data_IF_669323981325
#
_entry.id   IF_669323981325
#
_cell.length_a   1.000
_cell.length_b   1.000
_cell.length_c   1.000
_cell.angle_alpha   90.00
_cell.angle_beta   90.00
_cell.angle_gamma   90.00
#
_symmetry.space_group_name_H-M   'P 1'
#
loop_
_entity.id
_entity.type
_entity.pdbx_description
1 polymer ?
#
# COMPACT_ATOMS: atom_id res chain seq x y z
N UNK A 1 18.51 -20.62 60.35
CA UNK A 1 17.20 -19.41 60.63
C UNK A 1 17.08 -18.37 60.87
N UNK A 2 16.86 -17.55 59.70
CA UNK A 2 16.50 -15.95 60.31
C UNK A 2 15.01 -15.90 59.02
N UNK A 3 14.15 -15.21 60.01
CA UNK A 3 12.79 -15.49 58.98
C UNK A 3 12.57 -14.54 57.92
N UNK A 4 11.83 -15.26 56.53
CA UNK A 4 11.31 -14.62 55.84
C UNK A 4 10.24 -13.29 56.25
N UNK A 5 10.65 -11.96 56.13
CA UNK A 5 10.27 -10.63 56.62
C UNK A 5 9.48 -10.03 55.18
N UNK A 6 8.39 -10.05 54.89
CA UNK A 6 7.14 -9.53 53.78
C UNK A 6 7.99 -8.00 53.75
N UNK A 7 8.29 -7.32 52.84
CA UNK A 7 7.73 -5.80 52.78
C UNK A 7 8.04 -5.19 51.30
N UNK A 8 7.19 -6.05 50.75
CA UNK A 8 6.57 -4.70 49.94
C UNK A 8 6.06 -3.70 50.44
N UNK A 9 6.55 -2.60 50.76
CA UNK A 9 6.38 -1.53 51.77
C UNK A 9 5.60 -0.82 51.05
N UNK A 10 4.32 -0.19 51.63
CA UNK A 10 3.22 1.24 50.84
C UNK A 10 3.75 2.34 51.38
N UNK A 11 4.48 3.30 50.34
CA UNK A 11 3.85 4.78 50.93
C UNK A 11 4.57 5.82 49.70
N UNK A 12 3.38 5.19 49.03
CA UNK A 12 2.97 6.79 48.11
C UNK A 12 1.46 6.64 47.68
N UNK A 13 0.67 7.91 47.70
CA UNK A 13 -0.51 8.24 47.85
C UNK A 13 -1.42 7.26 46.86
N UNK A 14 -2.44 6.09 47.67
CA UNK A 14 -2.63 5.06 47.03
C UNK A 14 -3.90 5.66 46.29
N UNK A 15 -4.98 6.24 46.58
CA UNK A 15 -5.94 6.86 45.73
C UNK A 15 -5.65 7.25 44.68
N UNK A 16 -4.67 8.58 44.41
CA UNK A 16 -4.40 9.31 42.95
C UNK A 16 -3.15 8.58 41.90
N UNK A 17 -2.51 7.73 42.78
CA UNK A 17 -1.47 7.19 41.74
C UNK A 17 -2.70 5.64 41.33
N UNK A 18 -3.22 5.25 41.96
CA UNK A 18 -3.69 3.88 41.30
C UNK A 18 -4.95 4.54 39.78
N UNK A 19 -5.95 5.74 40.37
CA UNK A 19 -6.74 6.00 39.01
C UNK A 19 -6.05 6.34 38.26
N UNK A 20 -4.91 7.06 38.22
CA UNK A 20 -4.08 7.32 36.66
C UNK A 20 -3.21 6.11 37.00
N UNK A 21 -2.85 4.99 37.17
CA UNK A 21 -2.31 3.90 36.61
C UNK A 21 -3.50 3.03 35.98
N UNK A 22 -5.28 2.94 36.61
CA UNK A 22 -5.72 2.57 35.75
C UNK A 22 -6.65 3.34 34.38
N UNK A 23 -6.12 4.52 35.02
CA UNK A 23 -6.70 4.79 32.83
C UNK A 23 -4.71 5.02 32.63
N UNK A 24 -3.81 4.31 32.46
CA UNK A 24 -3.08 4.14 31.56
C UNK A 24 -3.34 2.89 31.08
N UNK A 25 -3.70 2.14 31.79
CA UNK A 25 -4.11 0.60 31.56
C UNK A 25 -4.96 0.85 30.43
N UNK A 26 -5.74 1.09 30.57
CA UNK A 26 -7.32 1.31 29.27
C UNK A 26 -6.56 1.91 28.57
N UNK A 27 -5.85 3.22 28.68
CA UNK A 27 -5.18 3.41 27.17
C UNK A 27 -4.32 2.65 26.10
N UNK A 28 -3.89 1.79 27.27
CA UNK A 28 -2.73 1.13 26.55
C UNK A 28 -3.57 -0.15 25.98
N UNK A 29 -4.06 -0.56 26.69
CA UNK A 29 -4.67 -2.06 25.82
C UNK A 29 -6.03 -1.77 25.04
N UNK A 30 -6.81 -0.27 25.04
CA UNK A 30 -7.45 0.34 23.65
C UNK A 30 -6.20 0.65 22.39
N UNK A 31 -4.91 0.50 23.25
CA UNK A 31 -4.17 1.30 22.04
C UNK A 31 -3.29 0.24 21.34
N UNK A 32 -3.39 -0.69 22.22
CA UNK A 32 -3.08 -2.35 21.61
C UNK A 32 -4.26 -3.31 20.46
N UNK A 33 -5.31 -3.24 21.15
CA UNK A 33 -6.09 -3.51 20.48
C UNK A 33 -6.62 -2.88 19.01
N UNK A 34 -6.04 -1.65 19.02
CA UNK A 34 -6.18 -0.42 18.04
C UNK A 34 -5.15 -1.10 16.89
N UNK A 35 -3.48 -1.22 17.37
CA UNK A 35 -2.71 -1.66 16.52
C UNK A 35 -2.83 -2.99 15.62
N UNK A 36 -3.58 -3.79 16.40
CA UNK A 36 -3.71 -5.47 16.12
C UNK A 36 -4.71 -5.34 15.21
N UNK A 37 -5.87 -4.77 15.43
CA UNK A 37 -6.81 -4.94 14.49
C UNK A 37 -6.70 -4.19 13.12
N UNK A 38 -6.00 -2.96 13.19
CA UNK A 38 -5.51 -1.70 12.23
C UNK A 38 -4.69 -2.67 11.19
N UNK A 39 -3.38 -3.45 11.80
CA UNK A 39 -2.63 -3.58 10.86
C UNK A 39 -3.49 -5.79 10.63
N UNK A 40 -3.66 -5.90 11.07
CA UNK A 40 -4.50 -7.22 10.93
C UNK A 40 -6.11 -7.20 9.73
N UNK A 41 -6.32 -5.64 10.06
CA UNK A 41 -6.96 -5.48 8.45
C UNK A 41 -6.48 -5.02 7.21
N UNK A 42 -4.95 -4.65 7.45
CA UNK A 42 -4.03 -4.31 6.44
C UNK A 42 -3.85 -5.47 5.66
N UNK A 43 -3.26 -6.58 6.52
CA UNK A 43 -2.97 -8.03 6.40
C UNK A 43 -3.51 -9.03 5.23
N UNK A 44 -5.53 -8.67 5.93
CA UNK A 44 -5.87 -9.32 4.94
C UNK A 44 -6.22 -8.72 4.17
N UNK A 45 -6.60 -7.34 3.70
CA UNK A 45 -6.77 -6.36 2.67
C UNK A 45 -5.78 -7.15 1.25
N UNK A 46 -4.33 -7.25 1.74
CA UNK A 46 -3.48 -7.55 0.71
C UNK A 46 -3.61 -8.68 0.26
N UNK A 47 -3.86 -9.82 1.28
CA UNK A 47 -3.58 -11.22 0.99
C UNK A 47 -5.23 -11.66 0.01
N UNK A 48 -6.07 -10.94 0.88
CA UNK A 48 -7.37 -11.19 0.10
C UNK A 48 -7.27 -10.58 -1.50
N UNK A 49 -6.89 -9.00 -1.69
CA UNK A 49 -7.30 -8.73 -3.24
C UNK A 49 -5.98 -8.47 -3.85
N UNK A 50 -6.48 -9.61 -4.80
CA UNK A 50 -5.03 -9.89 -5.41
C UNK A 50 -4.86 -8.98 -6.42
N UNK A 51 -5.65 -7.63 -6.69
CA UNK A 51 -4.56 -6.17 -7.15
C UNK A 51 -4.33 -5.62 -6.94
N UNK A 52 -3.74 -5.99 -5.14
CA UNK A 52 -2.83 -5.31 -4.28
C UNK A 52 -1.51 -6.43 -4.38
N UNK A 53 -1.71 -7.16 -4.66
CA UNK A 53 -0.02 -7.95 -4.89
C UNK A 53 0.84 -7.18 -6.25
N UNK A 54 1.63 -6.46 -5.38
CA UNK A 54 2.78 -5.95 -5.86
C UNK A 54 3.80 -5.35 -4.94
N UNK A 55 5.27 -5.47 -5.59
CA UNK A 55 6.25 -6.10 -5.23
C UNK A 55 6.11 -4.50 -3.69
N UNK A 56 5.73 -3.54 -3.84
CA UNK A 56 5.59 -2.63 -2.61
C UNK A 56 4.74 -2.90 -1.71
N UNK A 57 3.37 -3.60 -2.03
CA UNK A 57 2.50 -3.89 -1.12
C UNK A 57 2.87 -5.49 -0.56
N UNK A 58 3.78 -6.58 -0.60
CA UNK A 58 4.32 -7.48 -0.02
C UNK A 58 5.30 -6.24 1.28
N UNK A 59 5.99 -5.91 0.94
CA UNK A 59 6.85 -4.71 1.74
C UNK A 59 6.04 -4.22 3.01
N UNK A 60 5.21 -3.81 2.76
CA UNK A 60 4.19 -2.85 3.11
C UNK A 60 3.58 -3.92 4.08
N UNK A 61 3.09 -5.30 3.58
CA UNK A 61 2.25 -6.66 4.43
C UNK A 61 3.64 -7.27 5.06
N UNK A 62 5.01 -6.63 4.68
CA UNK A 62 5.90 -7.32 6.17
C UNK A 62 6.07 -6.50 7.01
N UNK A 63 5.90 -4.91 6.70
CA UNK A 63 6.08 -3.69 7.95
C UNK A 63 4.53 -4.18 8.72
N UNK A 64 3.52 -4.41 8.68
CA UNK A 64 2.31 -4.50 9.48
C UNK A 64 2.36 -5.74 9.92
N UNK A 65 2.95 -6.76 9.23
CA UNK A 65 3.54 -8.33 10.43
C UNK A 65 4.51 -7.57 11.56
N UNK A 66 4.94 -6.74 11.51
CA UNK A 66 5.92 -6.05 12.15
C UNK A 66 5.01 -5.29 13.08
N UNK A 67 4.34 -4.42 12.65
CA UNK A 67 3.34 -3.42 13.22
C UNK A 67 2.54 -4.30 14.56
N UNK A 68 2.17 -5.43 13.76
CA UNK A 68 0.90 -6.40 14.27
C UNK A 68 1.44 -7.21 15.44
N UNK A 69 3.12 -7.27 15.49
CA UNK A 69 3.66 -7.92 16.91
C UNK A 69 3.71 -7.17 17.61
N UNK A 70 4.22 -5.95 17.18
CA UNK A 70 4.37 -4.69 18.57
C UNK A 70 2.95 -4.75 19.32
N UNK A 71 1.80 -4.89 18.59
CA UNK A 71 0.52 -4.68 19.22
C UNK A 71 -0.04 -5.61 20.02
N UNK A 72 0.48 -7.06 19.54
CA UNK A 72 0.19 -8.40 19.78
C UNK A 72 1.19 -8.81 21.24
N UNK A 73 2.28 -8.44 21.29
CA UNK A 73 3.54 -8.74 21.85
C UNK A 73 3.60 -7.69 22.94
N UNK A 74 4.58 -7.13 22.63
CA UNK A 74 5.32 -5.53 23.24
C UNK A 74 4.47 -5.06 24.10
N UNK A 75 2.82 -4.30 23.54
CA UNK A 75 1.71 -3.91 24.71
C UNK A 75 1.64 -4.36 25.44
N UNK A 76 1.07 -5.67 25.59
CA UNK A 76 0.36 -6.74 26.77
C UNK A 76 1.65 -7.00 27.21
N UNK A 77 2.54 -7.28 27.25
CA UNK A 77 3.76 -7.30 28.02
C UNK A 77 4.08 -6.09 28.43
N UNK A 78 4.20 -5.02 28.23
CA UNK A 78 4.04 -3.84 29.22
C UNK A 78 3.16 -3.61 29.93
N UNK A 79 1.48 -4.07 29.77
CA UNK A 79 0.14 -3.63 30.84
C UNK A 79 0.33 -4.35 32.01
N UNK A 80 0.80 -5.90 31.64
CA UNK A 80 1.03 -6.48 32.72
C UNK A 80 2.29 -6.52 33.56
N UNK A 81 3.64 -6.05 32.79
CA UNK A 81 4.60 -5.51 34.00
C UNK A 81 4.07 -4.27 34.80
N UNK A 82 3.36 -3.03 34.02
CA UNK A 82 2.76 -1.97 34.96
C UNK A 82 1.66 -2.30 35.91
N UNK A 83 0.96 -3.89 36.10
CA UNK A 83 0.33 -4.02 37.31
C UNK A 83 0.66 -4.94 37.92
N UNK A 84 1.42 -5.80 37.61
CA UNK A 84 2.78 -6.65 38.64
C UNK A 84 3.91 -6.49 39.04
N UNK A 85 4.21 -5.43 40.15
CA UNK A 85 5.21 -4.75 41.08
C UNK A 85 6.23 -5.58 41.77
N UNK A 86 5.50 -6.97 42.17
CA UNK A 86 6.22 -8.02 43.47
C UNK A 86 6.09 -9.22 42.97
N UNK A 87 6.70 -10.10 41.53
CA UNK A 87 6.45 -10.94 41.34
C UNK A 87 7.64 -11.56 40.14
N UNK A 88 8.36 -12.94 40.69
CA UNK A 88 9.40 -13.43 40.30
C UNK A 88 9.57 -13.27 38.62
N UNK A 89 8.41 -13.47 38.10
CA UNK A 89 7.64 -13.87 36.74
C UNK A 89 7.76 -12.46 36.04
N UNK A 90 8.44 -11.37 36.68
CA UNK A 90 8.44 -9.94 36.04
C UNK A 90 9.52 -9.86 35.56
N UNK A 91 10.95 -10.39 36.19
CA UNK A 91 12.20 -10.55 35.12
C UNK A 91 12.23 -11.27 33.90
N UNK A 92 11.91 -12.14 33.57
CA UNK A 92 11.63 -12.98 32.50
C UNK A 92 10.53 -12.51 31.84
N UNK A 93 9.52 -11.58 31.74
CA UNK A 93 8.82 -10.87 31.24
C UNK A 93 9.49 -9.46 30.73
N UNK A 94 10.26 -8.98 31.26
CA UNK A 94 10.91 -7.69 31.00
C UNK A 94 11.86 -8.20 30.51
N UNK A 95 12.77 -9.16 30.12
CA UNK A 95 14.09 -9.40 29.48
C UNK A 95 12.94 -9.71 27.81
N UNK A 96 12.06 -10.62 27.59
CA UNK A 96 11.18 -10.94 26.59
C UNK A 96 10.89 -9.90 26.12
N UNK A 97 9.86 -9.19 26.57
CA UNK A 97 9.61 -7.51 26.17
C UNK A 97 10.45 -6.32 25.62
N UNK A 98 11.68 -6.53 26.18
CA UNK A 98 12.73 -5.89 25.66
C UNK A 98 13.46 -6.33 24.45
N UNK A 99 13.86 -7.57 24.43
CA UNK A 99 14.54 -8.21 22.87
C UNK A 99 13.25 -8.22 22.02
N UNK A 100 11.86 -8.28 22.13
CA UNK A 100 11.33 -8.12 21.06
C UNK A 100 10.74 -6.71 20.60
N UNK A 101 10.66 -5.79 21.62
CA UNK A 101 11.18 -4.25 21.43
C UNK A 101 11.89 -3.78 20.10
N UNK A 102 13.14 -4.19 20.75
CA UNK A 102 14.32 -3.96 19.86
C UNK A 102 14.20 -4.67 18.77
N UNK A 103 14.01 -6.19 18.67
CA UNK A 103 13.57 -6.77 17.48
C UNK A 103 12.65 -6.33 16.02
N UNK A 104 11.81 -6.06 16.42
CA UNK A 104 10.74 -5.44 15.80
C UNK A 104 10.80 -3.86 15.54
N UNK A 105 11.43 -3.20 16.53
CA UNK A 105 11.86 -1.64 15.93
C UNK A 105 12.97 -2.17 14.51
N UNK A 106 14.15 -2.59 14.91
CA UNK A 106 15.05 -2.92 14.17
C UNK A 106 14.48 -3.40 12.44
N UNK A 107 13.88 -4.37 12.79
CA UNK A 107 12.91 -4.99 11.10
C UNK A 107 11.91 -3.85 10.87
N UNK A 108 11.01 -3.28 11.66
CA UNK A 108 10.63 -1.87 11.43
C UNK A 108 11.57 -1.18 10.28
N UNK A 109 12.31 -0.77 10.85
CA UNK A 109 13.22 0.36 9.78
C UNK A 109 13.71 -0.73 9.27
N UNK A 110 14.12 -1.72 9.59
CA UNK A 110 14.49 -2.01 7.70
C UNK A 110 13.31 -2.20 6.65
N UNK A 111 12.43 -2.75 7.10
CA UNK A 111 11.34 -2.70 6.10
C UNK A 111 11.20 -1.20 5.08
N UNK A 112 11.32 -0.40 6.13
CA UNK A 112 10.86 1.33 5.77
C UNK A 112 11.77 1.53 4.88
N UNK A 113 13.63 1.06 5.09
CA UNK A 113 14.52 1.15 4.04
C UNK A 113 14.12 0.69 2.71
N UNK A 114 13.69 -0.28 2.86
CA UNK A 114 13.41 -1.27 1.44
C UNK A 114 12.55 -0.99 0.61
N UNK A 115 11.15 -0.11 1.27
CA UNK A 115 10.66 0.46 1.09
C UNK A 115 10.81 1.98 0.02
N UNK A 116 11.56 2.22 0.73
CA UNK A 116 12.38 3.60 0.11
C UNK A 116 12.98 3.22 -0.96
N UNK A 117 14.35 1.97 -1.28
CA UNK A 117 14.37 1.34 -2.05
C UNK A 117 13.19 0.59 -3.79
N UNK A 118 12.39 -0.27 -2.97
CA UNK A 118 11.60 0.10 -3.87
C UNK A 118 10.87 1.76 -4.77
N UNK A 119 10.48 2.06 -4.09
CA UNK A 119 10.33 3.68 -4.69
C UNK A 119 11.33 4.34 -5.48
N UNK A 120 11.87 4.22 -4.72
CA UNK A 120 13.45 5.00 -5.14
C UNK A 120 13.66 4.28 -6.94
N UNK A 121 13.59 3.29 -7.21
CA UNK A 121 13.82 2.62 -8.26
C UNK A 121 12.46 2.87 -9.59
N UNK A 122 10.83 2.52 -8.67
CA UNK A 122 10.04 3.15 -9.17
C UNK A 122 9.72 4.44 -10.13
N UNK A 123 9.99 5.20 -9.09
CA UNK A 123 10.17 6.74 -9.62
C UNK A 123 11.73 7.08 -10.65
N UNK A 124 12.61 6.59 -9.99
CA UNK A 124 13.94 7.00 -10.89
C UNK A 124 14.02 6.26 -12.53
N UNK A 125 13.47 5.05 -12.09
CA UNK A 125 13.95 4.34 -13.52
C UNK A 125 12.56 3.50 -13.96
N UNK A 126 11.46 4.10 -14.24
CA UNK A 126 10.35 3.08 -14.24
C UNK A 126 10.14 2.03 -15.76
N UNK A 127 10.84 2.32 -16.85
CA UNK A 127 10.56 1.10 -18.24
C UNK A 127 11.69 -0.17 -16.83
N UNK A 128 12.72 0.25 -16.06
CA UNK A 128 13.68 -0.98 -15.63
C UNK A 128 12.99 -1.11 -14.63
N UNK A 129 12.34 -0.43 -13.83
CA UNK A 129 11.77 -1.19 -12.42
C UNK A 129 10.87 -2.54 -12.23
N UNK A 130 10.46 -3.23 -13.77
CA UNK A 130 9.61 -4.29 -13.20
C UNK A 130 10.94 -5.35 -13.65
N UNK A 131 11.62 -5.04 -14.62
CA UNK A 131 13.04 -5.92 -14.53
C UNK A 131 14.00 -6.08 -12.96
N UNK A 132 14.16 -4.96 -12.29
CA UNK A 132 14.86 -5.04 -11.62
C UNK A 132 14.06 -5.28 -9.70
N UNK A 133 12.89 -4.80 -10.31
CA UNK A 133 12.27 -4.94 -8.69
C UNK A 133 11.08 -6.01 -8.68
N UNK A 134 11.29 -7.35 -8.70
CA UNK A 134 10.26 -8.44 -9.11
C UNK A 134 10.01 -9.05 -7.42
N UNK A 135 9.17 -9.70 -7.51
CA UNK A 135 8.45 -10.57 -6.29
C UNK A 135 9.63 -11.20 -5.32
N UNK A 136 10.88 -11.85 -6.56
CA UNK A 136 11.59 -12.31 -5.82
C UNK A 136 12.60 -11.54 -4.96
N UNK A 137 12.90 -10.35 -5.96
CA UNK A 137 13.80 -9.07 -4.66
C UNK A 137 13.11 -8.50 -3.95
N UNK A 138 11.91 -8.49 -3.88
CA UNK A 138 10.81 -8.47 -3.01
C UNK A 138 10.56 -8.94 -1.17
N UNK A 139 10.98 -10.77 -1.41
CA UNK A 139 10.76 -11.34 -1.15
C UNK A 139 12.29 -11.41 -0.26
N UNK A 140 12.97 -11.87 -1.01
CA UNK A 140 14.52 -11.14 -0.30
C UNK A 140 14.93 -10.40 0.34
N UNK A 141 14.21 -9.31 0.16
CA UNK A 141 14.30 -7.44 1.16
C UNK A 141 13.68 -7.95 2.35
N UNK A 142 12.59 -9.00 2.56
CA UNK A 142 11.79 -9.29 3.60
C UNK A 142 12.61 -10.19 4.51
N UNK A 143 13.00 -10.97 3.91
CA UNK A 143 14.23 -11.84 4.48
C UNK A 143 15.07 -11.54 5.42
N UNK A 144 15.66 -10.53 4.58
CA UNK A 144 16.71 -9.55 5.18
C UNK A 144 16.15 -8.82 5.85
N UNK A 145 15.27 -8.40 6.04
CA UNK A 145 14.74 -7.82 7.07
C UNK A 145 14.29 -8.18 8.72
N UNK A 146 14.17 -9.50 8.34
CA UNK A 146 13.90 -10.40 9.60
C UNK A 146 15.26 -10.99 10.37
N UNK A 147 16.13 -11.39 9.16
CA UNK A 147 17.06 -12.00 9.43
C UNK A 147 17.99 -11.68 10.31
N UNK A 148 18.23 -10.12 9.72
CA UNK A 148 19.41 -9.33 10.38
C UNK A 148 18.98 -8.50 11.48
N UNK A 149 17.97 -8.37 11.87
CA UNK A 149 17.63 -7.82 13.28
C UNK A 149 17.62 -8.94 14.35
N UNK A 150 17.60 -10.27 13.67
CA UNK A 150 17.48 -11.67 14.41
C UNK A 150 19.00 -11.88 14.81
N UNK A 151 19.80 -11.49 13.78
CA UNK A 151 21.32 -11.82 14.09
C UNK A 151 22.27 -11.47 15.23
N UNK A 152 21.38 -9.49 14.80
CA UNK A 152 21.80 -8.31 15.99
C UNK A 152 21.24 -8.53 16.99
N UNK A 153 20.19 -9.26 17.22
CA UNK A 153 19.63 -9.62 18.74
C UNK A 153 20.29 -10.47 19.60
N UNK A 154 20.61 -11.76 18.29
CA UNK A 154 21.72 -12.68 18.85
C UNK A 154 22.95 -12.34 19.26
N UNK A 155 23.96 -11.19 18.75
CA UNK A 155 24.53 -10.75 19.22
C UNK A 155 24.67 -10.21 19.97
N UNK A 156 24.02 -9.51 20.48
CA UNK A 156 23.68 -8.91 22.14
C UNK A 156 23.06 -9.11 23.41
N UNK A 157 22.93 -10.61 23.15
CA UNK A 157 22.31 -11.46 24.45
C UNK A 157 23.53 -12.08 24.52
N UNK A 158 24.47 -12.87 23.67
CA UNK A 158 25.52 -13.27 23.48
C UNK A 158 26.68 -12.37 24.26
N UNK A 159 26.60 -10.64 23.74
CA UNK A 159 27.78 -9.97 24.76
C UNK A 159 27.46 -9.95 26.20
N UNK A 160 25.52 -10.09 26.30
CA UNK A 160 25.52 -9.76 28.11
C UNK A 160 25.59 -10.90 28.71
N UNK A 161 25.73 -12.16 28.19
CA UNK A 161 25.71 -13.33 28.91
C UNK A 161 27.42 -13.05 29.85
N UNK A 162 27.20 -12.89 31.06
CA UNK A 162 28.51 -12.74 32.24
C UNK A 162 28.35 -11.27 32.23
N UNK A 163 27.83 -10.38 32.48
CA UNK A 163 27.66 -9.23 33.00
C UNK A 163 26.58 -8.99 34.21
N UNK A 164 25.57 -10.40 34.71
CA UNK A 164 24.65 -10.37 35.22
C UNK A 164 24.87 -9.79 36.80
N UNK A 165 24.32 -9.02 37.41
CA UNK A 165 24.11 -9.31 39.10
C UNK A 165 22.43 -9.76 39.49
N UNK A 166 22.75 -10.26 40.76
CA UNK A 166 21.74 -11.45 41.28
C UNK A 166 19.92 -10.20 41.37
N UNK A 167 20.25 -9.30 41.86
CA UNK A 167 19.04 -8.47 42.47
C UNK A 167 19.13 -7.18 41.27
N UNK A 168 18.95 -7.15 40.01
CA UNK A 168 18.35 -6.06 39.01
C UNK A 168 16.98 -6.22 39.13
N UNK A 169 16.61 -5.16 39.79
CA UNK A 169 14.96 -4.48 39.51
C UNK A 169 14.53 -4.15 37.87
N UNK A 170 13.64 -5.25 37.10
CA UNK A 170 13.34 -4.54 36.02
C UNK A 170 13.51 -2.93 35.32
N UNK A 171 14.90 -3.01 35.02
CA UNK A 171 15.39 -1.87 34.03
C UNK A 171 14.23 -2.05 32.97
N UNK A 172 13.40 -1.25 32.91
CA UNK A 172 12.10 -1.20 31.21
C UNK A 172 13.49 -0.19 30.26
N UNK A 173 14.10 0.16 31.02
CA UNK A 173 15.87 1.06 29.93
C UNK A 173 17.04 -0.11 30.19
N UNK A 174 17.00 -0.80 29.30
CA UNK A 174 18.42 -1.49 29.09
C UNK A 174 19.83 -0.39 28.81
N UNK A 175 19.46 0.80 28.80
CA UNK A 175 20.57 1.67 28.44
C UNK A 175 21.67 0.67 28.80
N UNK A 176 22.06 0.21 28.29
CA UNK A 176 23.85 -0.54 28.35
C UNK A 176 24.85 0.60 27.81
N UNK A 177 26.03 0.70 28.70
CA UNK A 177 27.05 1.13 27.90
C UNK A 177 27.00 1.64 26.71
N UNK A 178 26.86 0.53 26.26
CA UNK A 178 26.97 0.26 24.39
C UNK A 178 25.92 0.74 23.82
N UNK A 179 24.54 1.40 24.03
CA UNK A 179 23.41 1.44 23.30
C UNK A 179 23.08 3.03 22.34
N UNK A 180 24.38 4.00 23.06
CA UNK A 180 24.80 5.43 22.08
C UNK A 180 25.15 4.75 20.30
N UNK A 181 26.27 3.87 20.53
CA UNK A 181 26.95 3.52 19.08
C UNK A 181 25.75 2.56 18.13
N UNK A 182 24.36 1.88 18.52
CA UNK A 182 23.59 1.13 18.53
C UNK A 182 22.81 2.16 17.74
N UNK A 183 22.10 3.50 18.26
CA UNK A 183 21.30 4.34 17.83
C UNK A 183 21.83 4.57 16.80
N UNK A 184 23.17 4.85 16.37
CA UNK A 184 23.85 6.15 15.18
C UNK A 184 23.59 4.43 13.89
N UNK A 185 23.93 3.19 14.08
CA UNK A 185 23.76 2.40 13.20
C UNK A 185 21.88 2.06 13.08
N UNK A 186 21.28 1.55 14.59
CA UNK A 186 20.15 1.37 13.71
C UNK A 186 19.30 2.48 13.40
N UNK A 187 18.88 3.82 13.80
CA UNK A 187 18.02 4.66 13.75
C UNK A 187 18.63 5.97 12.96
N UNK A 188 20.19 6.79 13.25
CA UNK A 188 20.34 7.64 12.69
C UNK A 188 21.10 8.06 10.63
N UNK A 189 21.35 6.24 11.16
CA UNK A 189 22.39 6.27 9.69
C UNK A 189 20.92 6.29 8.43
N UNK A 190 20.17 4.84 8.68
CA UNK A 190 19.20 4.57 7.96
C UNK A 190 17.74 6.19 7.86
N UNK A 191 17.91 6.88 9.05
CA UNK A 191 17.03 7.63 8.76
C UNK A 191 17.72 9.41 7.63
N UNK A 192 18.64 8.95 7.63
CA UNK A 192 19.56 10.11 6.42
C UNK A 192 19.67 9.33 5.54
N UNK A 193 19.78 8.61 5.42
CA UNK A 193 19.83 7.47 4.01
C UNK A 193 17.85 7.45 3.47
N UNK A 194 17.12 6.95 4.21
CA UNK A 194 15.34 7.30 3.81
C UNK A 194 15.21 8.97 3.21
N UNK A 195 15.45 9.95 4.53
CA UNK A 195 15.31 11.74 4.05
C UNK A 195 16.03 12.09 2.32
N UNK A 196 17.78 11.19 2.33
CA UNK A 196 18.27 11.90 1.14
C UNK A 196 17.72 11.03 0.15
N UNK A 197 16.95 9.93 0.14
CA UNK A 197 15.95 9.03 -1.14
C UNK A 197 15.05 9.56 -1.26
N UNK A 198 14.25 10.14 -0.46
CA UNK A 198 12.88 11.03 -0.73
C UNK A 198 13.14 12.29 -1.03
N UNK A 199 14.32 13.13 -0.59
CA UNK A 199 14.30 14.22 -1.30
C UNK A 199 14.83 14.14 -2.66
N UNK A 200 15.53 13.33 -3.07
CA UNK A 200 15.73 12.71 -4.65
C UNK A 200 14.57 12.20 -5.18
N UNK A 201 14.10 11.50 -4.85
CA UNK A 201 12.47 11.47 -5.08
C UNK A 201 11.49 12.31 -5.44
N UNK A 202 11.28 13.23 -4.88
CA UNK A 202 10.46 14.58 -5.00
C UNK A 202 11.10 15.29 -5.70
N UNK A 203 12.16 15.51 -6.05
CA UNK A 203 13.36 16.61 -7.23
C UNK A 203 12.87 15.79 -8.52
N UNK A 204 13.32 14.45 -8.43
CA UNK A 204 12.90 13.96 -9.82
C UNK A 204 11.65 13.93 -10.10
N UNK A 205 10.09 13.84 -9.65
CA UNK A 205 9.06 13.63 -9.78
C UNK A 205 8.50 15.19 -9.91
N UNK A 206 9.17 16.27 -9.50
CA UNK A 206 9.12 17.50 -10.17
C UNK A 206 9.35 17.73 -11.19
N UNK A 207 10.53 17.22 -11.75
CA UNK A 207 10.98 17.42 -12.71
C UNK A 207 10.45 16.93 -14.02
N UNK A 208 10.32 15.45 -13.76
CA UNK A 208 9.03 14.97 -14.40
C UNK A 208 7.76 15.63 -15.11
N UNK A 209 7.28 16.12 -13.96
CA UNK A 209 5.94 16.75 -13.97
C UNK A 209 6.01 18.02 -14.46
N UNK A 210 7.41 18.89 -14.44
CA UNK A 210 7.47 20.03 -15.12
C UNK A 210 7.88 20.16 -16.88
N UNK A 211 8.52 18.74 -16.84
CA UNK A 211 9.03 18.60 -18.68
C UNK A 211 7.69 17.90 -19.60
N UNK A 212 6.96 17.61 -18.73
CA UNK A 212 4.96 17.32 -19.05
C UNK A 212 4.60 18.56 -19.38
N UNK A 213 4.32 19.03 -18.66
CA UNK A 213 3.92 20.80 -18.71
C UNK A 213 4.05 21.52 -19.72
N UNK A 214 5.49 21.39 -20.22
CA UNK A 214 6.07 22.08 -21.27
C UNK A 214 5.54 22.09 -22.30
N UNK A 215 5.37 20.45 -22.44
CA UNK A 215 5.01 19.52 -23.41
C UNK A 215 3.33 19.73 -23.78
N UNK A 216 2.79 19.48 -23.10
CA UNK A 216 1.44 19.61 -22.96
C UNK A 216 0.24 20.90 -22.64
N UNK A 217 1.49 22.13 -22.53
CA UNK A 217 0.92 23.50 -22.19
C UNK A 217 -0.54 23.17 -21.10
N UNK A 218 -0.90 22.93 -20.00
CA UNK A 218 -1.57 22.78 -19.50
C UNK A 218 -1.57 22.35 -18.24
N UNK A 219 -1.84 23.05 -17.16
CA UNK A 219 -2.01 23.19 -15.56
C UNK A 219 -2.64 22.30 -14.90
N UNK A 220 -3.56 21.92 -15.67
CA UNK A 220 -4.66 20.70 -15.29
C UNK A 220 -3.75 19.47 -15.49
N UNK A 221 -3.07 19.19 -15.97
CA UNK A 221 -2.11 17.87 -15.48
C UNK A 221 -1.54 17.40 -14.43
N UNK A 222 -0.93 19.08 -14.02
CA UNK A 222 -0.29 18.35 -13.30
C UNK A 222 -0.63 18.31 -11.60
N UNK A 223 -2.19 18.54 -11.68
CA UNK A 223 -2.58 18.56 -9.86
C UNK A 223 -3.04 16.41 -10.32
N UNK A 224 -3.60 15.89 -11.71
CA UNK A 224 -3.81 14.93 -11.63
C UNK A 224 -2.42 13.83 -11.55
N UNK A 225 -1.13 14.28 -12.13
CA UNK A 225 -0.28 13.73 -12.39
C UNK A 225 0.84 13.40 -10.96
N UNK A 226 0.26 14.44 -9.66
CA UNK A 226 0.75 13.74 -8.40
C UNK A 226 0.94 12.62 -7.93
N UNK A 227 1.82 11.86 -7.86
CA UNK A 227 1.61 10.57 -7.66
C UNK A 227 1.72 10.05 -5.85
N UNK A 228 0.25 10.20 -5.75
CA UNK A 228 -0.36 10.21 -4.22
C UNK A 228 0.09 9.02 -3.57
N UNK A 229 0.80 7.68 -4.51
CA UNK A 229 0.71 6.83 -3.62
C UNK A 229 2.66 7.15 -3.52
N UNK A 230 3.30 8.05 -3.74
CA UNK A 230 4.97 8.54 -3.06
C UNK A 230 4.58 9.42 -1.85
N UNK A 231 3.41 9.98 -2.42
CA UNK A 231 2.90 11.54 -0.80
C UNK A 231 2.56 10.12 0.18
N UNK A 232 1.88 9.53 0.00
CA UNK A 232 1.51 8.60 1.18
C UNK A 232 2.58 8.12 1.72
N UNK A 233 3.66 7.15 1.06
CA UNK A 233 4.72 6.46 1.52
C UNK A 233 5.86 7.57 2.00
N UNK A 234 5.80 8.51 1.87
CA UNK A 234 6.40 10.28 2.69
C UNK A 234 6.31 9.89 3.52
N UNK A 235 4.70 9.91 3.90
CA UNK A 235 4.33 10.53 5.33
C UNK A 235 4.18 9.57 6.03
N UNK A 236 3.63 7.91 5.29
CA UNK A 236 4.58 7.14 6.63
C UNK A 236 5.64 6.77 7.36
N UNK A 237 6.62 7.65 6.26
CA UNK A 237 8.38 7.14 6.92
C UNK A 237 8.61 8.74 7.85
N UNK A 238 7.50 9.74 7.39
CA UNK A 238 7.66 10.99 8.05
C UNK A 238 7.43 10.67 9.54
N UNK A 239 5.85 10.06 9.48
CA UNK A 239 5.58 9.88 10.73
C UNK A 239 6.29 9.14 11.63
N UNK A 240 7.17 7.52 11.03
CA UNK A 240 7.96 7.09 12.21
C UNK A 240 9.27 7.75 12.50
N UNK A 241 10.03 8.70 11.45
CA UNK A 241 11.06 9.67 12.46
C UNK A 241 10.36 10.62 13.32
N UNK A 242 8.96 11.19 13.16
CA UNK A 242 8.71 12.08 14.20
C UNK A 242 8.36 10.99 15.27
N UNK A 243 7.60 10.13 15.66
CA UNK A 243 7.25 9.32 16.40
C UNK A 243 8.47 8.79 17.38
N UNK A 244 9.81 8.45 16.82
CA UNK A 244 11.18 7.90 16.85
C UNK A 244 12.18 8.78 17.37
N UNK A 245 12.15 9.82 16.79
CA UNK A 245 13.65 10.96 17.56
C UNK A 245 13.35 11.04 18.41
N UNK A 246 11.99 11.70 19.50
CA UNK A 246 12.33 12.31 20.62
C UNK A 246 12.85 11.09 21.62
N UNK A 247 12.82 9.39 21.43
CA UNK A 247 13.32 8.45 22.01
C UNK A 247 14.71 8.09 21.88
N UNK A 248 15.03 8.26 20.36
CA UNK A 248 16.57 8.16 20.10
C UNK A 248 17.70 9.37 20.47
N UNK A 249 16.89 10.70 20.81
CA UNK A 249 17.36 12.05 20.86
C UNK A 249 17.75 11.55 22.26
N UNK A 250 16.78 11.65 23.21
CA UNK A 250 16.67 11.41 24.94
C UNK A 250 17.67 10.22 25.15
N UNK A 251 18.03 9.04 24.47
CA UNK A 251 19.05 8.05 25.16
C UNK A 251 20.45 8.63 24.66
N UNK A 252 20.45 9.48 23.71
CA UNK A 252 22.05 10.12 22.93
C UNK A 252 22.10 11.22 24.03
N UNK A 253 21.24 12.26 24.27
CA UNK A 253 21.44 13.83 25.24
C UNK A 253 21.82 12.73 27.02
N UNK A 254 21.39 11.52 26.87
CA UNK A 254 21.79 10.88 28.37
C UNK A 254 23.21 10.73 28.45
N UNK A 255 23.76 9.91 27.33
CA UNK A 255 25.13 9.64 27.50
C UNK A 255 25.91 11.07 27.38
N UNK A 256 25.86 12.21 26.54
CA UNK A 256 26.43 13.21 26.61
C UNK A 256 26.44 14.18 27.83
N UNK A 257 25.47 13.74 28.66
CA UNK A 257 25.90 14.24 30.44
C UNK A 257 25.44 15.28 30.39
N UNK A 258 24.89 15.94 29.58
CA UNK A 258 23.89 17.42 29.36
C UNK A 258 22.20 17.35 30.39
N UNK A 259 21.89 16.27 30.46
CA UNK A 259 20.78 16.18 30.97
C UNK A 259 20.57 15.00 31.27
N UNK A 260 19.79 15.08 32.65
CA UNK A 260 19.38 14.03 33.37
C UNK A 260 17.40 13.94 33.16
N UNK A 261 17.27 12.76 32.40
CA UNK A 261 15.65 13.44 32.02
C UNK A 261 14.93 12.15 32.42
N UNK A 262 13.24 12.59 32.77
CA UNK A 262 12.68 11.77 34.25
C UNK A 262 12.20 10.66 33.04
N UNK A 263 12.32 8.92 34.23
CA UNK A 263 11.78 8.04 33.44
C UNK A 263 10.56 8.03 32.65
N UNK A 264 9.48 8.98 33.13
CA UNK A 264 8.31 9.01 33.03
C UNK A 264 8.52 9.46 31.67
N UNK A 265 9.02 11.08 31.34
CA UNK A 265 9.54 11.37 29.75
C UNK A 265 9.75 10.32 28.74
N UNK A 266 10.69 9.61 29.44
CA UNK A 266 11.01 8.38 28.27
C UNK A 266 10.54 7.41 28.22
N UNK A 267 9.87 7.01 29.01
CA UNK A 267 8.29 6.16 29.16
C UNK A 267 7.68 7.18 27.87
N UNK A 268 6.83 8.12 27.87
CA UNK A 268 5.96 8.87 27.11
C UNK A 268 6.95 9.25 25.65
N UNK A 269 7.79 8.87 25.48
CA UNK A 269 8.57 9.02 24.48
C UNK A 269 8.50 7.67 23.61
N UNK A 270 8.75 6.59 24.52
CA UNK A 270 8.80 4.69 23.84
C UNK A 270 6.78 4.84 23.73
N UNK A 271 6.14 5.47 24.44
CA UNK A 271 4.82 4.95 23.88
C UNK A 271 4.52 5.86 22.66
N UNK A 272 5.13 7.04 22.08
CA UNK A 272 4.81 7.92 21.30
C UNK A 272 5.45 7.12 19.86
N UNK A 273 6.99 6.09 20.33
CA UNK A 273 7.60 5.42 19.25
C UNK A 273 6.46 4.18 18.97
N UNK A 274 5.51 3.38 20.07
CA UNK A 274 4.98 2.47 19.60
C UNK A 274 3.24 3.08 18.73
N UNK A 275 2.95 3.90 19.32
CA UNK A 275 2.05 4.76 18.50
C UNK A 275 2.29 5.20 16.62
N UNK A 276 3.19 4.68 16.42
CA UNK A 276 3.62 4.54 15.01
C UNK A 276 2.93 3.42 14.35
N UNK A 277 2.98 2.41 15.13
CA UNK A 277 2.68 1.10 14.57
C UNK A 277 0.81 1.27 14.73
N UNK A 278 0.22 2.56 15.08
CA UNK A 278 -1.40 2.60 15.07
C UNK A 278 -1.96 3.61 13.94
N UNK A 279 -0.54 4.69 13.68
CA UNK A 279 -0.91 5.19 12.49
C UNK A 279 -0.76 4.82 11.35
N UNK A 280 0.43 3.68 10.91
CA UNK A 280 0.42 2.91 9.94
C UNK A 280 -0.82 2.71 8.72
N UNK A 281 -1.97 1.75 9.54
CA UNK A 281 -3.03 1.48 9.24
C UNK A 281 -3.97 2.30 8.77
N UNK A 282 -4.00 3.69 9.58
CA UNK A 282 -4.57 4.98 9.05
C UNK A 282 -4.25 5.76 8.06
N UNK A 283 -3.03 5.95 7.76
CA UNK A 283 -1.89 6.40 6.56
C UNK A 283 -2.12 5.64 5.38
N UNK A 284 -2.86 4.62 5.60
CA UNK A 284 -3.07 3.73 4.42
C UNK A 284 -4.65 3.46 4.32
N UNK A 285 -5.88 3.82 5.31
CA UNK A 285 -7.00 3.84 4.89
C UNK A 285 -7.38 5.59 4.18
N UNK A 286 -6.44 6.49 4.59
CA UNK A 286 -7.01 7.63 4.27
C UNK A 286 -6.22 7.93 2.61
N UNK A 287 -5.13 8.14 3.01
CA UNK A 287 -4.06 7.96 1.34
C UNK A 287 -4.23 7.28 -0.02
N UNK A 288 -3.86 5.90 0.44
CA UNK A 288 -4.50 4.84 -0.47
C UNK A 288 -6.12 4.56 -1.06
N UNK A 289 -6.36 4.89 -2.31
CA UNK A 289 -7.84 4.74 -2.41
C UNK A 289 -7.89 3.22 -2.93
N UNK A 290 -6.88 2.97 -2.96
CA UNK A 290 -7.38 0.72 -2.91
C UNK A 290 -7.52 0.33 -1.18
N UNK A 291 -6.99 0.47 -0.56
CA UNK A 291 -6.87 0.17 1.06
C UNK A 291 -8.50 1.08 1.13
N UNK A 292 -8.40 2.28 1.15
CA UNK A 292 -9.92 2.37 1.51
C UNK A 292 -10.85 1.64 1.03
N UNK A 293 -10.86 0.98 -0.18
CA UNK A 293 -11.81 0.12 -0.68
C UNK A 293 -12.02 -1.01 -0.14
N UNK A 294 -10.55 -1.25 -0.24
CA UNK A 294 -10.39 -2.89 0.63
C UNK A 294 -11.23 -2.55 1.67
N UNK A 295 -10.70 -1.97 2.84
CA UNK A 295 -11.37 -1.74 4.25
C UNK A 295 -13.12 -1.86 4.07
N UNK A 296 -13.02 -0.96 3.35
CA UNK A 296 -14.72 -0.47 3.22
C UNK A 296 -15.43 -1.94 2.56
N UNK A 297 -14.96 -3.00 2.04
CA UNK A 297 -15.64 -3.86 1.74
C UNK A 297 -16.02 -4.98 3.33
N UNK A 298 -14.77 -4.89 3.62
CA UNK A 298 -14.21 -6.01 4.64
C UNK A 298 -15.13 -5.32 5.54
N UNK A 299 -15.20 -4.45 6.37
CA UNK A 299 -16.31 -3.69 7.47
C UNK A 299 -17.39 -3.93 7.12
N UNK A 300 -17.85 -3.23 6.25
CA UNK A 300 -19.38 -3.22 5.73
C UNK A 300 -20.04 -4.67 5.33
N UNK A 301 -19.72 -5.76 5.12
CA UNK A 301 -19.62 -6.91 5.16
C UNK A 301 -20.26 -7.35 3.60
N UNK A 302 -20.28 -6.61 2.60
CA UNK A 302 -20.59 -5.87 1.40
C UNK A 302 -19.61 -7.04 0.88
N UNK A 303 -19.50 -8.29 0.70
CA UNK A 303 -19.74 -9.12 -0.85
C UNK A 303 -20.17 -8.11 -1.94
N UNK A 304 -19.23 -7.70 -2.42
CA UNK A 304 -19.52 -7.09 -3.53
C UNK A 304 -20.69 -7.52 -4.38
N UNK A 305 -22.02 -6.79 -4.31
CA UNK A 305 -23.00 -7.11 -5.35
C UNK A 305 -22.44 -6.72 -6.56
N UNK A 306 -21.64 -6.60 -7.50
CA UNK A 306 -20.53 -6.31 -8.46
C UNK A 306 -19.95 -7.18 -9.26
N UNK A 307 -20.84 -8.64 -9.30
CA UNK A 307 -20.85 -8.83 -10.66
C UNK A 307 -21.15 -8.77 -11.75
N UNK A 308 -21.27 -7.50 -11.65
CA UNK A 308 -21.86 -6.55 -12.80
C UNK A 308 -21.66 -5.10 -12.72
N UNK A 309 -20.81 -4.64 -11.65
CA UNK A 309 -20.08 -3.20 -12.48
C UNK A 309 -18.81 -3.13 -12.90
N UNK A 310 -19.20 -4.10 -14.10
CA UNK A 310 -18.13 -4.19 -14.88
C UNK A 310 -17.59 -2.26 -15.47
N UNK A 311 -16.16 -2.50 -15.52
CA UNK A 311 -15.46 -0.86 -15.59
C UNK A 311 -15.40 -1.30 -17.62
N UNK A 312 -16.97 -0.53 -17.69
CA UNK A 312 -17.20 -0.62 -18.97
C UNK A 312 -16.26 0.34 -20.10
N UNK A 313 -15.02 -0.61 -20.70
CA UNK A 313 -14.10 0.20 -21.54
C UNK A 313 -13.93 0.22 -22.88
N UNK A 314 -13.78 1.02 -23.55
CA UNK A 314 -13.69 0.76 -24.95
C UNK A 314 -12.81 0.02 -25.54
N UNK A 315 -13.15 -0.51 -26.58
CA UNK A 315 -11.61 -1.01 -27.66
C UNK A 315 -12.03 -1.21 -29.13
N UNK A 316 -11.44 -0.93 -30.37
CA UNK A 316 -11.45 -1.83 -31.85
C UNK A 316 -11.32 -3.17 -31.66
N UNK A 317 -11.93 -3.24 -33.29
CA UNK A 317 -11.03 -4.66 -34.47
C UNK A 317 -10.97 -4.60 -35.32
N UNK A 318 -9.76 -3.89 -36.02
CA UNK A 318 -9.51 -3.91 -37.56
C UNK A 318 -8.50 -5.44 -37.36
N UNK A 319 -9.42 -6.18 -37.82
CA UNK A 319 -8.67 -7.51 -38.68
C UNK A 319 -8.29 -7.36 -39.89
N UNK A 320 -7.89 -8.41 -40.83
CA UNK A 320 -7.43 -7.85 -42.51
C UNK A 320 -7.50 -9.99 -43.02
N UNK A 321 -8.52 -10.10 -43.72
CA UNK A 321 -8.08 -11.28 -44.49
C UNK A 321 -9.40 -11.83 -44.48
N UNK A 322 -9.71 -13.12 -45.53
CA UNK A 322 -11.01 -13.62 -45.89
C UNK A 322 -11.82 -14.22 -44.30
N UNK A 323 -13.22 -14.27 -44.09
CA UNK A 323 -13.62 -14.67 -43.21
C UNK A 323 -13.17 -15.46 -42.33
N UNK A 324 -12.48 -16.95 -43.11
CA UNK A 324 -11.74 -18.39 -42.49
C UNK A 324 -10.48 -17.93 -42.00
N UNK A 325 -9.95 -17.28 -42.43
CA UNK A 325 -8.15 -16.76 -41.96
C UNK A 325 -7.93 -15.20 -41.64
N UNK A 326 -8.90 -14.92 -40.62
CA UNK A 326 -8.64 -13.18 -40.17
C UNK A 326 -7.59 -13.19 -39.59
N UNK A 327 -6.22 -11.83 -40.24
CA UNK A 327 -5.57 -11.49 -39.23
C UNK A 327 -5.39 -10.09 -38.72
N UNK A 328 -5.08 -10.11 -37.00
CA UNK A 328 -5.48 -8.73 -36.64
C UNK A 328 -3.96 -7.73 -36.80
N UNK A 329 -4.87 -6.67 -37.51
CA UNK A 329 -3.55 -5.73 -38.09
C UNK A 329 -3.35 -5.12 -37.08
N UNK A 330 -4.21 -4.17 -35.71
CA UNK A 330 -3.84 -3.25 -35.05
C UNK A 330 -4.03 -3.87 -33.69
N UNK A 331 -4.22 -2.67 -32.53
CA UNK A 331 -4.91 -2.90 -31.47
C UNK A 331 -5.14 -1.70 -30.56
N UNK A 332 -6.23 -1.72 -29.92
CA UNK A 332 -6.70 -0.28 -29.18
C UNK A 332 -7.40 -0.65 -28.82
N UNK A 333 -7.70 0.25 -27.36
CA UNK A 333 -8.53 0.40 -26.02
C UNK A 333 -8.46 1.33 -25.59
N UNK A 334 -9.50 2.09 -24.70
CA UNK A 334 -9.62 3.61 -24.08
C UNK A 334 -10.70 3.55 -22.80
N UNK A 335 -10.51 3.63 -21.65
CA UNK A 335 -11.32 3.95 -20.83
C UNK A 335 -12.62 4.87 -21.33
N UNK A 336 -13.49 4.68 -20.59
CA UNK A 336 -14.39 5.50 -20.40
C UNK A 336 -14.66 6.66 -19.90
N UNK A 337 -15.04 8.15 -19.83
CA UNK A 337 -14.86 9.10 -19.42
C UNK A 337 -15.88 9.57 -18.55
N UNK A 338 -15.68 10.11 -17.32
CA UNK A 338 -16.67 10.11 -16.46
C UNK A 338 -18.00 10.10 -16.66
N UNK A 339 -18.19 11.12 -17.82
CA UNK A 339 -19.40 11.86 -18.23
C UNK A 339 -20.51 10.15 -19.57
N UNK A 340 -19.30 9.50 -20.01
CA UNK A 340 -19.78 8.41 -20.68
C UNK A 340 -20.10 7.24 -19.77
N UNK A 341 -19.68 7.44 -18.61
CA UNK A 341 -20.34 6.44 -17.86
C UNK A 341 -21.62 5.87 -17.79
N UNK A 342 -22.42 7.07 -17.50
CA UNK A 342 -23.49 6.74 -17.59
C UNK A 342 -24.57 7.28 -18.93
N UNK A 343 -24.13 6.79 -19.85
CA UNK A 343 -24.41 6.92 -20.99
C UNK A 343 -25.40 5.62 -20.83
N UNK A 344 -26.30 5.28 -21.47
CA UNK A 344 -27.42 4.24 -22.16
C UNK A 344 -26.11 3.19 -22.83
N UNK A 345 -26.45 1.42 -22.54
CA UNK A 345 -25.81 0.57 -23.16
C UNK A 345 -25.94 1.09 -24.73
N UNK A 346 -27.10 0.74 -25.37
CA UNK A 346 -27.05 1.35 -26.71
C UNK A 346 -26.05 2.61 -27.33
N UNK A 347 -25.91 3.60 -26.26
CA UNK A 347 -25.06 5.17 -26.61
C UNK A 347 -23.48 4.61 -25.87
N UNK A 348 -23.18 3.36 -25.14
CA UNK A 348 -21.94 2.88 -25.14
C UNK A 348 -21.49 2.58 -26.57
N UNK A 349 -22.24 1.71 -27.11
CA UNK A 349 -21.85 0.98 -28.01
C UNK A 349 -21.80 1.70 -29.19
N UNK A 350 -22.47 2.44 -29.77
CA UNK A 350 -22.66 3.11 -30.44
C UNK A 350 -21.17 4.34 -30.61
N UNK A 351 -20.97 4.87 -29.36
CA UNK A 351 -19.61 5.61 -28.88
C UNK A 351 -18.41 4.57 -29.19
N UNK A 352 -18.46 2.93 -28.83
CA UNK A 352 -17.46 2.29 -29.53
C UNK A 352 -17.06 2.40 -30.64
N UNK A 353 -18.29 2.10 -31.62
CA UNK A 353 -17.92 2.58 -33.08
C UNK A 353 -17.80 3.05 -33.48
N UNK A 354 -17.89 4.60 -33.24
CA UNK A 354 -17.89 5.84 -33.32
C UNK A 354 -16.26 6.42 -33.05
N UNK A 355 -15.43 5.66 -32.21
CA UNK A 355 -14.62 5.62 -31.65
C UNK A 355 -13.30 5.00 -32.18
N UNK A 356 -14.20 3.80 -32.59
CA UNK A 356 -13.07 2.99 -33.38
C UNK A 356 -12.93 3.09 -35.04
N UNK A 357 -13.89 3.74 -35.60
CA UNK A 357 -13.75 4.21 -37.05
C UNK A 357 -12.88 5.55 -37.53
N UNK A 358 -13.21 6.52 -35.97
CA UNK A 358 -12.21 7.46 -35.47
C UNK A 358 -10.75 7.28 -35.70
N UNK A 359 -10.47 6.52 -35.05
CA UNK A 359 -9.53 5.56 -34.31
C UNK A 359 -8.59 4.74 -35.78
N UNK A 360 -9.54 4.08 -36.38
CA UNK A 360 -8.82 3.46 -37.75
C UNK A 360 -8.60 4.51 -39.09
N UNK A 361 -9.35 5.53 -38.93
CA UNK A 361 -9.82 6.58 -40.07
C UNK A 361 -8.54 6.38 -41.04
N UNK A 362 -7.22 6.22 -41.03
CA UNK A 362 -6.30 6.08 -42.21
C UNK A 362 -6.69 4.68 -42.62
N UNK A 363 -6.89 3.70 -42.30
CA UNK A 363 -6.98 2.63 -43.27
C UNK A 363 -8.66 2.12 -43.65
N UNK A 364 -9.43 2.86 -43.29
CA UNK A 364 -10.62 2.84 -43.60
C UNK A 364 -11.32 3.79 -44.58
N UNK A 365 -10.85 4.52 -44.66
CA UNK A 365 -11.54 6.10 -45.70
C UNK A 365 -11.38 5.44 -46.93
N UNK A 366 -12.72 5.38 -47.63
CA UNK A 366 -12.28 5.22 -48.90
C UNK A 366 -12.38 3.71 -49.59
N UNK A 367 -12.77 3.06 -48.58
CA UNK A 367 -12.60 1.52 -48.09
C UNK A 367 -14.34 1.35 -48.02
N UNK A 368 -14.30 -0.39 -48.84
CA UNK A 368 -15.88 -0.69 -48.24
C UNK A 368 -15.48 -2.02 -47.30
N UNK A 369 -16.16 -2.07 -45.94
CA UNK A 369 -15.68 -3.21 -45.12
C UNK A 369 -17.03 -3.67 -44.14
N UNK A 370 -17.35 -4.83 -43.68
CA UNK A 370 -18.00 -5.19 -42.61
C UNK A 370 -17.59 -4.89 -41.42
N UNK A 371 -18.81 -4.39 -40.79
CA UNK A 371 -18.45 -3.61 -39.17
C UNK A 371 -19.44 -4.77 -38.37
N UNK A 372 -18.49 -5.96 -37.79
CA UNK A 372 -19.42 -6.80 -36.86
C UNK A 372 -19.74 -6.26 -34.92
N UNK A 373 -20.89 -6.21 -34.82
CA UNK A 373 -21.02 -5.79 -33.26
C UNK A 373 -21.72 -7.16 -32.59
N UNK A 374 -22.08 -7.50 -31.28
CA UNK A 374 -22.49 -8.15 -30.34
C UNK A 374 -24.00 -7.57 -30.32
N UNK A 375 -24.19 -6.21 -30.58
CA UNK A 375 -25.19 -5.44 -30.15
C UNK A 375 -26.14 -5.25 -31.22
N UNK A 376 -27.30 -6.08 -31.40
CA UNK A 376 -28.60 -6.27 -32.49
C UNK A 376 -29.26 -4.97 -32.80
N UNK A 377 -29.54 -3.83 -31.69
CA UNK A 377 -29.53 -3.23 -31.84
C UNK A 377 -29.09 -2.14 -32.87
N UNK A 378 -27.69 -1.54 -32.94
CA UNK A 378 -27.01 -1.12 -33.77
C UNK A 378 -27.27 -1.60 -35.25
N UNK A 379 -28.17 -2.66 -35.96
CA UNK A 379 -27.83 -2.95 -37.45
C UNK A 379 -29.38 -1.90 -37.46
N UNK A 380 -29.86 -1.23 -36.69
CA UNK A 380 -30.71 -0.33 -37.01
C UNK A 380 -30.53 1.28 -36.49
N UNK A 381 -29.16 1.59 -36.73
CA UNK A 381 -28.74 2.49 -36.06
C UNK A 381 -29.05 3.78 -37.39
N UNK A 382 -29.71 3.50 -38.91
CA UNK A 382 -30.15 4.52 -39.01
C UNK A 382 -31.81 4.96 -39.00
N UNK A 383 -32.24 4.01 -38.35
CA UNK A 383 -33.44 4.06 -37.49
C UNK A 383 -33.74 4.71 -36.16
N UNK A 384 -32.36 4.61 -35.82
CA UNK A 384 -32.21 5.05 -34.54
C UNK A 384 -31.52 6.87 -34.66
N UNK A 385 -31.38 7.19 -35.24
CA UNK A 385 -30.74 8.84 -35.66
C UNK A 385 -31.65 9.90 -35.29
N UNK A 386 -33.46 8.85 -35.60
CA UNK A 386 -34.44 10.18 -35.14
C UNK A 386 -35.21 10.23 -34.03
N UNK A 387 -34.58 9.20 -32.82
CA UNK A 387 -34.75 8.90 -31.69
C UNK A 387 -34.05 9.52 -30.27
N UNK A 388 -32.63 9.54 -30.97
CA UNK A 388 -31.74 10.33 -30.07
C UNK A 388 -30.37 10.99 -30.70
N UNK A 389 -30.58 12.58 -30.44
CA UNK A 389 -29.64 13.40 -30.66
C UNK A 389 -28.34 12.86 -30.56
N UNK A 390 -27.29 12.56 -29.69
CA UNK A 390 -26.58 12.27 -29.51
C UNK A 390 -26.04 10.72 -30.70
N UNK A 391 -26.69 10.04 -30.30
CA UNK A 391 -27.07 8.93 -31.77
C UNK A 391 -26.79 9.22 -33.31
N UNK A 392 -28.00 10.45 -33.25
CA UNK A 392 -27.90 11.18 -34.78
C UNK A 392 -26.35 11.79 -35.02
N UNK A 393 -25.73 12.36 -33.96
CA UNK A 393 -24.62 13.05 -33.96
C UNK A 393 -23.21 12.47 -34.55
N UNK A 394 -23.63 11.07 -33.89
CA UNK A 394 -22.68 10.18 -34.43
C UNK A 394 -22.37 9.17 -35.65
N UNK A 395 -23.90 9.17 -36.04
CA UNK A 395 -24.34 8.68 -37.31
C UNK A 395 -23.83 9.16 -38.26
N UNK A 396 -23.96 10.61 -38.32
CA UNK A 396 -23.62 12.09 -38.92
C UNK A 396 -22.25 11.85 -39.33
N UNK A 397 -21.16 11.61 -37.87
CA UNK A 397 -20.08 11.70 -38.31
C UNK A 397 -19.35 10.28 -38.47
N UNK A 398 -20.48 9.19 -39.28
CA UNK A 398 -19.92 7.91 -39.78
C UNK A 398 -20.15 7.74 -41.14
N UNK A 399 -21.10 8.82 -41.54
CA UNK A 399 -21.35 9.10 -43.27
C UNK A 399 -19.87 8.98 -44.12
N UNK A 400 -18.90 9.44 -43.78
CA UNK A 400 -17.74 9.72 -44.48
C UNK A 400 -17.00 7.97 -44.68
N UNK A 401 -17.45 6.85 -43.92
CA UNK A 401 -17.37 5.32 -43.61
C UNK A 401 -18.25 5.07 -44.50
N UNK A 402 -17.58 3.95 -45.70
CA UNK A 402 -18.91 2.87 -46.24
C UNK A 402 -18.76 1.02 -45.49
N UNK A 403 -19.72 0.96 -45.04
CA UNK A 403 -19.31 -0.20 -44.12
C UNK A 403 -20.94 -0.85 -44.01
N UNK A 404 -21.37 -1.96 -44.02
CA UNK A 404 -22.32 -3.17 -43.81
C UNK A 404 -22.25 -3.77 -42.27
N UNK A 405 -23.36 -3.76 -41.73
CA UNK A 405 -23.66 -3.59 -40.08
C UNK A 405 -23.68 -5.14 -39.97
N UNK A 406 -23.27 -5.68 -39.53
CA UNK A 406 -23.31 -7.51 -39.39
C UNK A 406 -23.12 -7.56 -38.10
N UNK A 407 -24.33 -8.74 -37.17
CA UNK A 407 -24.43 -8.96 -35.92
C UNK A 407 -24.06 -10.45 -35.59
N UNK A 408 -23.30 -10.45 -34.42
CA UNK A 408 -22.42 -11.62 -34.06
C UNK A 408 -22.65 -12.18 -32.53
N UNK A 409 -22.81 -13.14 -32.34
CA UNK A 409 -23.41 -13.58 -30.76
C UNK A 409 -22.47 -13.12 -29.91
N UNK A 410 -22.66 -12.57 -28.85
CA UNK A 410 -21.45 -12.12 -27.92
C UNK A 410 -20.80 -13.18 -27.35
N UNK A 411 -21.07 -14.76 -27.38
CA UNK A 411 -20.05 -16.00 -27.51
C UNK A 411 -19.41 -15.93 -28.27
N UNK A 412 -18.99 -15.44 -30.09
CA UNK A 412 -18.54 -15.73 -30.87
C UNK A 412 -17.33 -14.27 -30.58
N UNK A 413 -17.80 -13.75 -30.51
CA UNK A 413 -17.25 -11.87 -29.77
C UNK A 413 -16.16 -11.93 -29.01
N UNK A 414 -15.37 -13.41 -28.55
CA UNK A 414 -14.39 -13.76 -27.55
C UNK A 414 -13.22 -12.19 -27.24
N UNK A 415 -13.06 -12.03 -28.85
CA UNK A 415 -11.83 -11.21 -28.32
C UNK A 415 -12.42 -9.87 -28.04
N UNK A 416 -13.34 -9.12 -28.62
CA UNK A 416 -13.90 -8.16 -28.08
C UNK A 416 -14.52 -7.71 -26.46
N UNK A 417 -15.02 -8.82 -26.22
CA UNK A 417 -15.81 -8.48 -25.02
C UNK A 417 -14.52 -9.07 -23.53
N UNK A 418 -13.77 -9.86 -24.03
CA UNK A 418 -12.00 -9.84 -23.03
C UNK A 418 -11.60 -8.25 -22.28
N UNK A 419 -11.97 -7.40 -23.26
CA UNK A 419 -11.69 -6.14 -23.45
C UNK A 419 -12.29 -4.82 -23.41
N UNK A 420 -13.20 -5.52 -23.54
CA UNK A 420 -14.46 -4.01 -22.77
C UNK A 420 -14.36 -4.93 -21.18
N UNK A 421 -14.11 -5.96 -20.44
CA UNK A 421 -14.41 -6.37 -19.81
C UNK A 421 -12.66 -7.10 -19.56
N UNK A 422 -11.84 -6.16 -18.52
CA UNK A 422 -11.45 -6.68 -17.93
C UNK A 422 -11.59 -7.60 -16.54
N UNK A 423 -11.78 -9.02 -16.76
CA UNK A 423 -11.83 -10.02 -16.18
C UNK A 423 -10.39 -10.29 -15.18
N UNK A 424 -10.12 -10.57 -14.39
CA UNK A 424 -8.99 -11.02 -13.43
C UNK A 424 -9.39 -12.22 -12.80
N UNK A 425 -9.32 -13.38 -13.39
CA UNK A 425 -9.20 -14.64 -12.70
C UNK A 425 -8.01 -15.41 -13.16
N UNK A 426 -7.24 -15.27 -11.91
CA UNK A 426 -6.47 -16.31 -11.47
C UNK A 426 -6.43 -17.98 -12.07
N UNK A 427 -5.47 -17.90 -12.89
CA UNK A 427 -4.21 -18.96 -12.88
C UNK A 427 -3.29 -18.25 -13.36
N UNK A 428 -1.98 -19.40 -13.38
CA UNK A 428 -0.14 -18.37 -13.65
C UNK A 428 -0.30 -18.85 -15.91
N UNK A 429 0.16 -18.18 -16.08
CA UNK A 429 1.21 -18.04 -17.27
C UNK A 429 1.41 -16.49 -17.66
N UNK A 430 2.69 -16.29 -18.34
CA UNK A 430 2.83 -14.64 -18.65
C UNK A 430 2.01 -13.72 -19.52
N UNK A 431 2.79 -12.68 -19.70
CA UNK A 431 2.14 -11.63 -21.05
C UNK A 431 0.54 -11.23 -20.68
N UNK A 432 0.35 -9.91 -20.22
CA UNK A 432 -0.58 -8.53 -20.76
C UNK A 432 -0.05 -7.84 -21.61
N UNK A 433 0.50 -7.74 -22.44
CA UNK A 433 0.72 -6.97 -23.79
C UNK A 433 -0.99 -7.33 -24.29
N UNK A 434 -1.54 -7.07 -25.56
CA UNK A 434 -2.56 -6.61 -26.42
C UNK A 434 -4.31 -6.83 -25.67
N UNK A 435 -5.20 -6.43 -26.55
CA UNK A 435 -5.91 -5.45 -26.38
C UNK A 435 -6.76 -5.88 -27.60
N UNK A 436 -8.35 -4.80 -27.33
CA UNK A 436 -9.17 -4.72 -28.38
C UNK A 436 -10.80 -5.15 -28.28
N UNK A 437 -11.88 -4.38 -29.01
CA UNK A 437 -12.99 -4.56 -28.89
C UNK A 437 -13.97 -4.20 -30.20
N UNK A 438 -14.61 -4.99 -30.70
CA UNK A 438 -14.66 -5.19 -32.45
C UNK A 438 -15.58 -4.17 -32.68
N UNK A 439 -15.19 -3.35 -33.64
CA UNK A 439 -15.73 -3.01 -34.57
C UNK A 439 -15.11 -3.44 -35.80
N UNK A 440 -15.46 -4.22 -36.98
CA UNK A 440 -14.70 -4.69 -37.72
C UNK A 440 -14.58 -4.39 -39.04
N UNK A 441 -13.64 -4.34 -40.09
CA UNK A 441 -13.86 -4.03 -41.37
C UNK A 441 -13.21 -5.38 -42.25
#
# INVERSE_FOLDING_TARGET
MVEDQHFCNESAEPHRQTVTSYALNVVAVSLSLLITCGNLLVIISVIYFKQLHTPTNYLILSLAVTDLLVGALVLPFSTILSLSSCYYSSDFLCKVRGLFDLLLCASSILNLCFISVDRYYAVRHPLMYRNKMNVRVSVTMILVSWVLPILLLIAVIVRGIGKESPRSKCKIFLATEESTTGSVFAFYIPAVIILTIYLKILVVAKKQARRIQNIMKSEAALSKMENKANITLAIVMGVFHMCWTPFFLSISLYRIRKFTIPVVVIEAFKWLGWSNSMLNPLVYAFFYRWFRRAFKMIIHGKKSKSGNRFMLDLGAVLLQGPPEDQHPVAYISRKLLPRERRYATVEKEALAIKWALDSFKYYLLGREFTLQTDHRALQWLEKMKDTNGRITRWYLAMQPFRFKVHYIPGKDNTTADYLSRCQREDQEVGECVMAKSMATL
#
